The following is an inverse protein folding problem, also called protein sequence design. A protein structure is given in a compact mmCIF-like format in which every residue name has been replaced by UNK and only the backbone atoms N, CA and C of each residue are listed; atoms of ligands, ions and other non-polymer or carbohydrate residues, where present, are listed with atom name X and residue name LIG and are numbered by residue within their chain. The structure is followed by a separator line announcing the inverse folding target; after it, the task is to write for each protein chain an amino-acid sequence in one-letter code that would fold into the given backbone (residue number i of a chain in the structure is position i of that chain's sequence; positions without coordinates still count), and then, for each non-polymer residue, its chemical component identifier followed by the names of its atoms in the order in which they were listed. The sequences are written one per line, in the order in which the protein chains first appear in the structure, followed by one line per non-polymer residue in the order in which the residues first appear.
data_IF_733482290610
#
_entry.id   IF_733482290610
#
_cell.length_a   1.000
_cell.length_b   1.000
_cell.length_c   1.000
_cell.angle_alpha   90.00
_cell.angle_beta   90.00
_cell.angle_gamma   90.00
#
_symmetry.space_group_name_H-M   'P 1'
#
loop_
_entity.id
_entity.type
_entity.pdbx_description
1 polymer ?
#
# COMPACT_ATOMS: atom_id res chain seq x y z
N UNK A 1 -42.07 -16.13 -36.64
CA UNK A 1 -42.10 -15.16 -35.64
C UNK A 1 -41.12 -15.44 -34.74
N UNK A 2 -39.79 -14.59 -35.17
CA UNK A 2 -38.92 -14.56 -34.20
C UNK A 2 -39.52 -13.66 -32.69
N UNK A 3 -38.38 -13.87 -31.39
CA UNK A 3 -36.95 -13.33 -31.60
C UNK A 3 -35.87 -13.93 -30.38
N UNK A 4 -34.75 -14.19 -30.61
CA UNK A 4 -33.70 -14.14 -29.74
C UNK A 4 -33.73 -13.11 -28.59
N UNK A 5 -33.40 -13.66 -27.38
CA UNK A 5 -33.37 -12.19 -26.49
C UNK A 5 -31.95 -12.36 -26.35
N UNK A 6 -30.63 -11.24 -26.61
CA UNK A 6 -29.72 -11.19 -26.41
C UNK A 6 -29.16 -10.75 -24.78
N UNK A 7 -28.38 -11.34 -23.83
CA UNK A 7 -28.50 -11.08 -22.81
C UNK A 7 -27.07 -10.01 -23.00
N UNK A 8 -27.12 -9.04 -23.03
CA UNK A 8 -26.13 -7.86 -23.07
C UNK A 8 -25.41 -8.16 -21.53
N UNK A 9 -24.49 -8.51 -21.37
CA UNK A 9 -23.76 -8.53 -20.00
C UNK A 9 -23.09 -6.96 -20.22
N UNK A 10 -23.38 -6.62 -19.51
CA UNK A 10 -23.22 -5.00 -19.06
C UNK A 10 -21.35 -5.38 -18.38
N UNK A 11 -20.29 -4.77 -18.79
CA UNK A 11 -19.32 -4.79 -19.07
C UNK A 11 -19.60 -3.15 -18.02
N UNK A 12 -19.63 -3.18 -16.88
CA UNK A 12 -19.22 -1.81 -16.35
C UNK A 12 -18.01 -2.20 -16.49
N UNK A 13 -17.13 -1.11 -17.22
CA UNK A 13 -16.33 -0.47 -17.05
C UNK A 13 -15.20 -0.43 -15.86
N UNK A 14 -15.00 -1.11 -14.92
CA UNK A 14 -13.85 -0.86 -13.92
C UNK A 14 -12.71 -0.52 -14.53
N UNK A 15 -12.65 1.10 -14.23
CA UNK A 15 -11.30 1.85 -15.09
C UNK A 15 -9.97 1.46 -13.73
N UNK A 16 -10.41 0.65 -12.94
CA UNK A 16 -9.00 0.27 -12.13
C UNK A 16 -8.52 -0.91 -12.69
N UNK A 17 -7.04 -0.96 -12.07
CA UNK A 17 -6.69 -2.56 -12.16
C UNK A 17 -7.39 -3.12 -11.64
N UNK A 18 -6.94 -4.29 -12.19
CA UNK A 18 -7.59 -6.03 -11.59
C UNK A 18 -7.69 -6.34 -9.91
N UNK A 19 -9.15 -6.65 -9.69
CA UNK A 19 -8.90 -6.55 -8.17
C UNK A 19 -7.61 -7.16 -7.13
N UNK A 20 -7.21 -8.47 -7.70
CA UNK A 20 -6.17 -8.89 -7.46
C UNK A 20 -4.98 -8.60 -8.13
N UNK A 21 -3.89 -8.49 -7.39
CA UNK A 21 -2.36 -8.11 -7.66
C UNK A 21 -1.81 -9.47 -8.17
N UNK A 22 -1.48 -9.78 -9.44
CA UNK A 22 -0.50 -10.97 -9.70
C UNK A 22 0.34 -11.45 -9.57
N UNK A 23 0.41 -12.52 -9.19
CA UNK A 23 1.81 -13.35 -8.99
C UNK A 23 2.87 -13.34 -9.66
N UNK A 24 4.06 -13.17 -9.11
CA UNK A 24 5.26 -12.92 -9.87
C UNK A 24 5.38 -14.07 -10.65
N UNK A 25 5.58 -14.04 -12.63
CA UNK A 25 5.85 -15.25 -13.71
C UNK A 25 4.14 -15.19 -14.15
N UNK A 26 3.41 -14.87 -13.47
CA UNK A 26 1.95 -15.07 -13.99
C UNK A 26 2.12 -13.64 -15.46
N UNK A 27 2.56 -13.94 -16.23
CA UNK A 27 3.43 -12.77 -17.48
C UNK A 27 1.74 -12.02 -18.30
N UNK A 28 0.85 -13.05 -18.84
CA UNK A 28 -0.11 -11.93 -19.28
C UNK A 28 -1.23 -11.59 -18.24
N UNK A 29 -1.21 -12.06 -16.78
CA UNK A 29 -2.27 -11.43 -15.81
C UNK A 29 -1.56 -9.79 -15.44
N UNK A 30 0.02 -9.49 -15.18
CA UNK A 30 0.79 -8.58 -15.24
C UNK A 30 0.51 -7.66 -15.82
N UNK A 31 0.58 -8.44 -17.47
CA UNK A 31 0.85 -7.42 -18.79
C UNK A 31 -0.82 -6.79 -18.90
N UNK A 32 -1.92 -7.04 -17.94
CA UNK A 32 -3.33 -6.77 -18.29
C UNK A 32 -3.46 -5.66 -16.54
N UNK A 33 -2.80 -6.19 -15.99
CA UNK A 33 -2.73 -5.22 -14.48
C UNK A 33 -2.26 -3.96 -14.66
N UNK A 34 -0.89 -4.18 -15.36
CA UNK A 34 0.14 -2.89 -15.53
C UNK A 34 -0.53 -1.87 -16.91
N UNK A 35 -1.22 -2.65 -18.26
CA UNK A 35 -2.02 -1.82 -18.69
C UNK A 35 -3.45 -0.75 -18.18
N UNK A 36 -4.21 -1.62 -17.36
CA UNK A 36 -4.97 -0.58 -16.76
C UNK A 36 -4.57 0.33 -15.40
N UNK A 37 -3.33 0.07 -14.68
CA UNK A 37 -2.59 1.06 -14.14
C UNK A 37 -2.28 2.03 -15.08
N UNK A 38 -1.64 2.52 -16.34
CA UNK A 38 -1.16 3.24 -17.08
C UNK A 38 -2.66 3.66 -17.65
N UNK A 39 -3.70 3.55 -18.08
CA UNK A 39 -4.77 3.80 -19.01
C UNK A 39 -5.46 4.86 -17.09
N UNK A 40 -5.47 4.18 -16.01
CA UNK A 40 -5.73 5.00 -15.22
C UNK A 40 -5.04 6.10 -14.48
N UNK A 41 -3.40 5.96 -14.66
CA UNK A 41 -2.53 6.83 -14.40
C UNK A 41 -2.89 8.27 -15.28
N UNK A 42 -3.34 7.69 -16.97
CA UNK A 42 -3.47 8.74 -17.96
C UNK A 42 -4.92 9.37 -17.71
N UNK A 43 -5.71 8.38 -17.72
CA UNK A 43 -7.21 9.21 -17.02
C UNK A 43 -7.14 10.32 -15.96
N UNK A 44 -6.28 10.11 -14.94
CA UNK A 44 -6.54 11.21 -13.84
C UNK A 44 -5.17 12.06 -13.56
N UNK A 45 -4.74 12.06 -14.96
CA UNK A 45 -3.62 13.40 -14.81
C UNK A 45 -2.59 13.22 -14.01
N UNK A 46 -2.55 11.98 -13.92
CA UNK A 46 -1.40 11.72 -13.00
C UNK A 46 0.19 11.32 -13.15
N UNK A 47 1.34 11.67 -13.09
CA UNK A 47 2.85 11.02 -13.28
C UNK A 47 2.70 9.38 -13.22
N UNK A 48 3.45 8.79 -13.92
CA UNK A 48 3.28 6.92 -13.06
C UNK A 48 4.51 6.81 -12.03
N UNK A 49 5.55 8.04 -11.99
CA UNK A 49 6.63 7.55 -11.31
C UNK A 49 7.05 9.14 -11.03
N UNK A 50 7.93 9.44 -10.14
CA UNK A 50 8.21 10.54 -9.59
C UNK A 50 7.32 10.78 -8.11
N UNK A 51 7.97 12.06 -7.44
CA UNK A 51 6.98 12.43 -5.81
C UNK A 51 5.89 12.82 -6.39
N UNK A 52 4.64 12.55 -5.94
CA UNK A 52 3.23 12.30 -5.97
C UNK A 52 2.61 11.62 -7.38
N UNK A 53 3.88 10.34 -7.96
CA UNK A 53 3.38 9.73 -8.80
C UNK A 53 2.48 8.00 -7.89
N UNK A 54 1.65 7.87 -9.38
CA UNK A 54 0.86 6.68 -8.77
C UNK A 54 1.70 5.56 -8.13
N UNK A 55 2.91 5.21 -8.98
CA UNK A 55 3.27 4.32 -8.15
C UNK A 55 4.01 4.57 -6.92
N UNK A 56 4.62 5.32 -6.73
CA UNK A 56 5.08 6.67 -5.40
C UNK A 56 4.00 5.83 -4.05
N UNK A 57 2.65 6.58 -4.60
CA UNK A 57 2.13 6.25 -3.70
C UNK A 57 1.37 4.77 -3.16
N UNK A 58 1.68 4.24 -4.23
CA UNK A 58 1.16 2.89 -4.08
C UNK A 58 2.24 1.73 -3.43
N UNK A 59 3.38 2.33 -3.34
CA UNK A 59 4.72 1.83 -2.79
C UNK A 59 4.48 2.52 -1.08
N UNK A 60 4.32 3.63 -1.15
CA UNK A 60 4.42 4.35 -0.03
C UNK A 60 2.94 3.88 0.94
N UNK A 61 1.52 3.29 0.40
CA UNK A 61 0.95 2.61 1.10
C UNK A 61 1.12 1.55 1.50
N UNK A 62 1.56 0.56 0.67
CA UNK A 62 2.44 -0.82 1.13
C UNK A 62 3.13 -0.80 2.32
N UNK A 63 4.54 0.08 2.59
CA UNK A 63 5.27 0.31 3.40
C UNK A 63 4.29 0.68 4.51
N UNK A 64 3.31 1.60 4.44
CA UNK A 64 2.76 2.55 5.46
C UNK A 64 1.60 0.92 6.23
N UNK A 65 0.96 0.19 5.51
CA UNK A 65 0.14 -0.95 5.97
C UNK A 65 1.35 -2.07 6.69
N UNK A 66 2.56 -2.02 5.92
CA UNK A 66 3.54 -3.09 6.69
C UNK A 66 4.22 -2.64 7.68
N UNK A 67 3.98 -1.28 8.19
CA UNK A 67 4.33 -0.51 9.34
C UNK A 67 3.39 -0.87 10.80
N UNK A 68 2.05 -0.78 10.11
CA UNK A 68 1.08 -0.54 10.93
C UNK A 68 0.69 -2.04 11.13
N UNK A 69 0.81 -2.58 10.77
CA UNK A 69 0.75 -4.30 10.90
C UNK A 69 2.09 -4.90 11.61
N UNK A 70 3.20 -4.71 12.01
CA UNK A 70 4.38 -4.81 12.31
C UNK A 70 4.34 -4.02 13.63
N UNK A 71 3.61 -2.91 14.11
CA UNK A 71 3.04 -2.40 14.99
C UNK A 71 2.10 -3.40 16.10
N UNK A 72 0.95 -3.49 15.33
CA UNK A 72 -0.05 -4.56 15.94
C UNK A 72 0.28 -5.75 16.25
N UNK A 73 1.25 -6.52 15.45
CA UNK A 73 2.01 -7.61 15.94
C UNK A 73 3.24 -7.08 17.35
N UNK A 74 3.71 -6.09 17.38
CA UNK A 74 4.71 -5.69 18.19
C UNK A 74 3.95 -5.48 19.64
N UNK A 75 2.58 -5.44 19.87
CA UNK A 75 1.83 -4.55 21.15
C UNK A 75 0.50 -6.11 21.00
N UNK A 76 0.21 -6.88 20.34
CA UNK A 76 -0.20 -8.10 20.49
C UNK A 76 -2.27 -7.65 20.22
N UNK A 77 -2.30 -6.36 19.92
CA UNK A 77 -3.79 -5.88 19.82
C UNK A 77 -3.90 -4.52 18.86
N UNK A 78 -4.85 -4.87 18.06
CA UNK A 78 -5.18 -3.40 17.26
C UNK A 78 -5.44 -1.94 17.50
N UNK A 79 -5.23 -1.04 16.76
CA UNK A 79 -5.73 0.05 16.95
C UNK A 79 -6.69 0.34 17.65
N UNK A 80 -7.05 0.80 18.29
CA UNK A 80 -8.05 1.38 19.16
C UNK A 80 -8.61 -0.19 19.95
N UNK A 81 -8.64 -1.31 20.38
CA UNK A 81 -8.62 -2.46 20.46
C UNK A 81 -8.78 -2.31 22.54
N UNK A 82 -9.52 -3.06 22.95
CA UNK A 82 -10.17 -2.99 24.36
C UNK A 82 -8.58 -3.88 24.92
N UNK A 83 -8.40 -4.40 24.35
CA UNK A 83 -7.32 -5.42 24.98
C UNK A 83 -5.91 -4.85 25.15
N UNK A 84 -6.19 -3.61 24.39
CA UNK A 84 -4.76 -2.21 24.86
C UNK A 84 -5.23 -1.57 25.80
N UNK A 85 -6.13 -1.78 26.87
CA UNK A 85 -6.09 -1.20 28.37
C UNK A 85 -5.61 -1.71 29.43
N UNK A 86 -4.86 -1.12 29.79
CA UNK A 86 -3.96 -1.30 31.06
C UNK A 86 -2.74 -1.98 30.78
N UNK A 87 -1.99 -2.91 29.29
CA UNK A 87 -1.55 -3.83 28.62
C UNK A 87 -0.20 -2.94 29.17
N UNK A 88 0.21 -1.82 30.23
CA UNK A 88 1.27 -1.53 30.24
C UNK A 88 1.98 -0.91 28.67
N UNK A 89 1.93 -0.64 27.41
CA UNK A 89 2.42 -0.41 26.70
C UNK A 89 1.30 0.11 25.63
N UNK A 90 1.38 1.02 24.79
CA UNK A 90 0.28 1.99 23.71
C UNK A 90 0.89 2.79 22.60
N UNK A 91 0.17 2.31 21.35
CA UNK A 91 0.21 3.20 20.54
C UNK A 91 0.63 5.16 20.61
N UNK A 92 1.44 5.19 20.37
CA UNK A 92 1.86 6.76 20.41
C UNK A 92 1.76 7.65 19.37
N UNK A 93 0.75 7.70 18.63
CA UNK A 93 0.73 8.51 17.27
C UNK A 93 2.15 7.83 16.50
N UNK A 94 2.70 8.53 15.32
CA UNK A 94 3.41 8.53 14.72
C UNK A 94 4.22 9.88 14.33
N UNK A 95 5.03 9.32 13.58
CA UNK A 95 6.74 10.18 13.35
C UNK A 95 6.62 10.34 11.68
N UNK A 96 6.91 11.68 11.14
CA UNK A 96 6.81 11.59 9.57
C UNK A 96 8.33 11.16 9.18
N UNK A 97 8.49 10.26 8.39
CA UNK A 97 9.89 9.90 7.52
C UNK A 97 10.04 10.04 6.55
N UNK A 98 10.48 10.83 5.28
CA UNK A 98 10.88 10.74 4.01
C UNK A 98 11.49 9.33 3.99
N UNK A 99 11.07 8.31 2.81
CA UNK A 99 11.85 7.65 2.37
C UNK A 99 12.01 7.98 0.80
N UNK A 100 13.19 7.73 0.25
CA UNK A 100 13.31 7.63 -1.12
C UNK A 100 13.74 6.15 -1.70
N UNK A 101 12.74 5.95 -2.90
CA UNK A 101 12.77 4.98 -3.56
C UNK A 101 12.88 4.66 -4.85
N UNK A 102 13.81 4.11 -5.71
CA UNK A 102 13.35 3.83 -7.06
C UNK A 102 12.07 5.04 -8.01
N UNK A 103 11.33 4.64 -7.29
CA UNK A 103 9.76 4.94 -8.20
C UNK A 103 9.95 6.83 -7.75
N UNK A 104 10.36 7.03 -6.57
CA UNK A 104 10.33 8.82 -6.40
C UNK A 104 10.25 8.31 -4.53
N UNK A 105 9.99 9.48 -4.17
CA UNK A 105 10.34 10.23 -2.57
C UNK A 105 8.97 10.05 -2.36
N UNK A 106 8.34 9.95 -1.17
CA UNK A 106 7.48 10.15 -0.32
C UNK A 106 7.33 10.00 1.23
N UNK A 107 6.78 10.46 2.22
CA UNK A 107 6.83 10.53 3.60
C UNK A 107 5.87 9.49 4.18
N UNK A 108 6.34 9.11 4.57
CA UNK A 108 5.46 7.45 5.42
C UNK A 108 5.14 8.49 7.05
N UNK A 109 3.84 7.79 7.64
CA UNK A 109 3.79 7.97 9.06
C UNK A 109 4.48 7.08 10.13
N UNK A 110 5.34 6.84 10.47
CA UNK A 110 6.38 5.82 11.56
C UNK A 110 5.52 5.83 12.77
N UNK A 111 4.49 4.37 13.13
CA UNK A 111 4.29 4.51 14.48
C UNK A 111 4.98 4.39 15.62
N UNK A 112 4.72 4.61 16.79
CA UNK A 112 5.41 3.91 17.67
C UNK A 112 5.03 3.85 18.65
N UNK A 113 5.24 3.07 20.01
CA UNK A 113 4.62 3.05 20.99
C UNK A 113 5.42 4.01 22.46
N UNK A 114 4.59 3.90 23.54
CA UNK A 114 4.90 4.57 24.72
C UNK A 114 6.38 3.82 25.28
N UNK A 115 6.31 3.23 25.37
CA UNK A 115 8.22 2.83 25.88
C UNK A 115 9.51 2.98 24.88
N UNK A 116 8.98 3.12 23.57
CA UNK A 116 9.63 3.57 23.13
C UNK A 116 10.69 1.97 22.82
N UNK A 117 9.92 0.44 22.08
CA UNK A 117 10.63 -0.20 22.28
C UNK A 117 10.35 -1.01 21.12
N UNK A 118 9.28 -0.69 20.17
CA UNK A 118 8.84 -1.03 18.54
C UNK A 118 10.38 -0.24 17.94
N UNK A 119 10.62 -2.19 16.84
CA UNK A 119 11.68 -1.84 16.38
C UNK A 119 11.31 -2.47 14.77
N UNK A 120 10.68 -1.38 13.76
CA UNK A 120 9.96 -2.06 12.69
C UNK A 120 11.28 -2.61 11.81
N UNK A 121 10.78 -3.58 11.26
CA UNK A 121 11.75 -4.38 10.17
C UNK A 121 11.32 -3.85 8.45
N UNK A 122 10.38 -3.60 8.34
CA UNK A 122 10.03 -2.84 6.46
C UNK A 122 10.82 -1.20 6.83
N UNK A 123 10.46 -0.58 7.92
CA UNK A 123 11.73 0.77 7.22
C UNK A 123 12.39 0.81 8.74
N UNK A 124 13.85 0.34 8.73
CA UNK A 124 14.35 0.48 9.93
C UNK A 124 14.98 1.76 10.53
N UNK A 125 14.69 2.05 11.79
CA UNK A 125 14.99 3.14 12.92
C UNK A 125 16.72 3.98 11.41
N UNK A 126 16.44 5.24 11.30
CA UNK A 126 17.38 6.16 10.63
C UNK A 126 17.49 5.90 9.12
N UNK A 127 16.88 5.10 9.00
CA UNK A 127 17.29 4.28 7.10
C UNK A 127 16.39 5.11 6.42
N UNK A 128 16.63 5.92 5.12
CA UNK A 128 15.60 6.42 4.35
C UNK A 128 15.72 5.71 3.29
N UNK A 129 16.49 4.70 2.49
CA UNK A 129 16.43 3.80 1.62
C UNK A 129 15.63 2.61 1.64
N UNK A 130 14.34 2.48 1.87
CA UNK A 130 13.93 1.07 2.28
C UNK A 130 14.65 -0.08 0.91
N UNK A 131 15.07 0.10 -0.04
CA UNK A 131 15.22 -0.65 -1.51
C UNK A 131 16.26 -1.38 -1.42
N UNK A 132 17.21 -0.81 -0.14
CA UNK A 132 18.58 -1.41 -0.26
C UNK A 132 18.44 -2.25 0.93
N UNK A 133 17.58 -3.12 1.39
CA UNK A 133 17.16 -4.08 2.21
C UNK A 133 17.63 -5.55 1.29
N UNK A 134 18.62 -6.15 1.86
CA UNK A 134 19.05 -7.14 1.28
C UNK A 134 18.29 -8.27 2.33
#
# INVERSE_FOLDING_TARGET
MTTNTDIATTNETTSGPPAAVPLPGDEPAMREWATALVEQARHDGVELTGDGGLLTDLVRHVLQTGLELEMTDHLGYEAHAVEGRNSGNSRNGSYPKTVTTEVGKDTLAVPRDRNATFEPATVPKGQRNPGELN
#
